data_IF_444822741728
#
_entry.id   IF_444822741728
#
_cell.length_a   1.000
_cell.length_b   1.000
_cell.length_c   1.000
_cell.angle_alpha   90.00
_cell.angle_beta   90.00
_cell.angle_gamma   90.00
#
_symmetry.space_group_name_H-M   'P 1'
#
loop_
_entity.id
_entity.type
_entity.pdbx_description
1 polymer ?
#
# COMPACT_ATOMS: atom_id res chain seq x y z
N UNK A 1 -10.25 8.15 -18.61
CA UNK A 1 -10.60 7.48 -19.39
C UNK A 1 -12.05 6.89 -18.58
N UNK A 2 -13.18 7.46 -19.22
CA UNK A 2 -14.04 6.66 -18.67
C UNK A 2 -14.56 5.45 -19.06
N UNK A 3 -15.04 4.68 -18.00
CA UNK A 3 -15.37 3.36 -17.91
C UNK A 3 -16.32 2.86 -18.83
N UNK A 4 -17.23 3.61 -19.41
CA UNK A 4 -17.76 3.78 -20.86
C UNK A 4 -17.28 3.42 -21.99
N UNK A 5 -16.02 4.27 -21.98
CA UNK A 5 -14.91 3.93 -23.26
C UNK A 5 -14.53 2.27 -23.38
N UNK A 6 -14.31 1.89 -22.25
CA UNK A 6 -13.46 0.89 -22.09
C UNK A 6 -14.98 -0.49 -22.39
N UNK A 7 -16.16 -0.38 -22.00
CA UNK A 7 -17.05 -1.14 -21.87
C UNK A 7 -17.46 -1.21 -23.59
N UNK A 8 -17.39 -0.15 -24.60
CA UNK A 8 -17.27 -0.43 -25.42
C UNK A 8 -16.76 -0.98 -26.52
N UNK A 9 -15.08 -1.54 -26.02
CA UNK A 9 -14.17 -2.18 -26.85
C UNK A 9 -14.02 -3.00 -26.76
N UNK A 10 -13.51 -4.34 -27.83
CA UNK A 10 -13.16 -5.49 -27.56
C UNK A 10 -12.26 -5.79 -26.48
N UNK A 11 -12.15 -7.05 -26.33
CA UNK A 11 -10.87 -7.64 -25.07
C UNK A 11 -9.91 -7.06 -25.95
N UNK A 12 -9.60 -7.46 -26.99
CA UNK A 12 -8.13 -6.73 -27.40
C UNK A 12 -7.74 -5.65 -27.44
N UNK A 13 -8.68 -4.82 -27.49
CA UNK A 13 -8.82 -3.29 -27.85
C UNK A 13 -8.36 -2.77 -26.11
N UNK A 14 -8.89 -3.22 -25.01
CA UNK A 14 -9.13 -3.03 -23.84
C UNK A 14 -7.03 -3.23 -23.36
N UNK A 15 -7.12 -4.52 -23.69
CA UNK A 15 -5.79 -5.14 -23.84
C UNK A 15 -4.21 -4.14 -24.07
N UNK A 16 -4.52 -3.90 -24.96
CA UNK A 16 -3.94 -2.76 -25.77
C UNK A 16 -3.46 -1.72 -24.67
N UNK A 17 -4.53 -0.75 -24.45
CA UNK A 17 -4.62 -0.01 -23.53
C UNK A 17 -4.56 -0.09 -21.96
N UNK A 18 -4.54 -1.10 -21.89
CA UNK A 18 -3.75 -1.89 -20.67
C UNK A 18 -2.57 -1.58 -20.48
N UNK A 19 -1.86 -2.29 -21.26
CA UNK A 19 -0.30 -2.04 -21.55
C UNK A 19 0.47 -1.29 -21.78
N UNK A 20 -0.14 -0.16 -22.61
CA UNK A 20 0.16 1.27 -23.07
C UNK A 20 0.07 2.07 -21.55
N UNK A 21 -1.22 2.32 -20.93
CA UNK A 21 -1.62 2.93 -20.13
C UNK A 21 -2.22 2.98 -18.90
N UNK A 22 -1.26 1.24 -18.52
CA UNK A 22 -1.70 1.09 -17.22
C UNK A 22 -2.02 1.32 -16.24
N UNK A 23 -0.92 2.34 -15.81
CA UNK A 23 -0.91 3.35 -14.33
C UNK A 23 -2.32 4.38 -14.45
N UNK A 24 -2.44 4.73 -15.28
CA UNK A 24 -3.41 6.26 -15.51
C UNK A 24 -4.93 5.17 -15.59
N UNK A 25 -4.91 3.79 -16.11
CA UNK A 25 -6.11 3.05 -16.23
C UNK A 25 -6.14 2.68 -14.73
N UNK A 26 -5.21 2.05 -14.18
CA UNK A 26 -5.46 2.05 -12.52
C UNK A 26 -5.95 2.87 -11.73
N UNK A 27 -5.22 4.29 -12.08
CA UNK A 27 -6.06 5.36 -11.34
C UNK A 27 -7.38 5.82 -11.58
N UNK A 28 -7.90 5.70 -12.48
CA UNK A 28 -9.21 5.58 -13.51
C UNK A 28 -10.13 5.06 -12.18
N UNK A 29 -9.77 3.75 -12.09
CA UNK A 29 -10.28 2.61 -11.39
C UNK A 29 -10.72 3.22 -9.62
N UNK A 30 -9.79 3.84 -9.05
CA UNK A 30 -9.39 4.30 -8.16
C UNK A 30 -10.72 5.23 -7.73
N UNK A 31 -11.08 5.86 -9.00
CA UNK A 31 -12.04 7.05 -8.38
C UNK A 31 -13.67 6.25 -8.55
N UNK A 32 -14.28 6.65 -7.53
CA UNK A 32 -16.06 6.63 -7.18
C UNK A 32 -16.40 7.23 -8.57
N UNK A 33 -17.65 6.13 -9.20
CA UNK A 33 -18.16 5.02 -8.68
C UNK A 33 -17.48 3.27 -9.70
N UNK A 34 -16.16 4.01 -9.65
CA UNK A 34 -15.47 2.70 -10.68
C UNK A 34 -14.69 1.57 -9.82
N UNK A 35 -14.78 1.75 -8.39
CA UNK A 35 -13.75 1.10 -7.50
C UNK A 35 -14.26 -0.14 -6.96
N UNK A 36 -15.50 -0.76 -7.50
CA UNK A 36 -16.08 -2.00 -7.39
C UNK A 36 -15.26 -2.82 -8.38
N UNK A 37 -14.61 -2.05 -9.77
CA UNK A 37 -13.94 -2.93 -10.51
C UNK A 37 -12.50 -3.19 -10.19
N UNK A 38 -11.96 -2.59 -8.88
CA UNK A 38 -10.95 -2.07 -9.29
C UNK A 38 -9.77 -3.20 -9.32
N UNK A 39 -10.17 -4.21 -8.44
CA UNK A 39 -9.04 -5.51 -7.90
C UNK A 39 -9.50 -6.55 -9.30
N UNK A 40 -10.52 -6.41 -9.92
CA UNK A 40 -10.55 -7.23 -11.12
C UNK A 40 -9.68 -6.52 -12.58
N UNK A 41 -9.80 -5.42 -12.42
CA UNK A 41 -9.05 -4.49 -13.35
C UNK A 41 -7.66 -4.45 -13.12
N UNK A 42 -6.90 -4.66 -11.95
CA UNK A 42 -6.16 -4.82 -11.57
C UNK A 42 -4.96 -5.57 -11.84
N UNK A 43 -5.68 -7.04 -11.52
CA UNK A 43 -5.06 -8.44 -12.22
C UNK A 43 -4.97 -8.80 -13.43
N UNK A 44 -5.44 -7.98 -14.06
CA UNK A 44 -5.34 -7.67 -15.61
C UNK A 44 -3.99 -6.85 -16.09
N UNK A 45 -3.95 -5.45 -15.51
CA UNK A 45 -3.08 -4.94 -15.88
C UNK A 45 -2.20 -5.02 -15.24
N UNK A 46 -1.83 -5.87 -13.67
CA UNK A 46 -0.20 -6.42 -13.12
C UNK A 46 0.25 -6.55 -13.88
N UNK A 47 0.60 -7.68 -14.99
CA UNK A 47 1.61 -7.72 -15.46
C UNK A 47 2.35 -7.06 -16.70
N UNK A 48 1.44 -5.89 -16.83
CA UNK A 48 1.75 -4.76 -17.81
C UNK A 48 2.44 -3.52 -17.23
N UNK A 49 2.23 -3.39 -15.34
CA UNK A 49 3.18 -2.20 -15.17
C UNK A 49 4.02 -2.36 -14.61
N UNK A 50 4.93 -1.45 -14.72
CA UNK A 50 6.55 -1.83 -14.52
C UNK A 50 6.80 -0.85 -13.28
N UNK A 51 7.78 -1.52 -12.83
CA UNK A 51 7.78 -1.39 -11.47
C UNK A 51 7.84 -0.01 -10.59
N UNK A 52 8.55 1.48 -11.80
CA UNK A 52 8.53 2.67 -11.42
C UNK A 52 6.96 3.53 -11.56
N UNK A 53 6.18 2.88 -11.53
CA UNK A 53 4.86 3.01 -10.99
C UNK A 53 3.96 2.66 -10.39
N UNK A 54 4.56 1.56 -9.73
CA UNK A 54 4.06 1.14 -8.22
C UNK A 54 3.98 2.31 -7.66
N UNK A 55 4.96 2.77 -7.09
CA UNK A 55 4.74 4.01 -5.62
C UNK A 55 3.67 5.03 -6.15
N UNK A 56 3.72 5.06 -7.53
CA UNK A 56 2.28 6.38 -8.06
C UNK A 56 0.93 6.18 -7.96
N UNK A 57 0.84 4.59 -7.61
CA UNK A 57 -0.19 3.75 -7.92
C UNK A 57 -0.55 3.72 -6.22
N UNK A 58 0.56 3.32 -5.86
CA UNK A 58 0.17 3.38 -3.76
C UNK A 58 0.12 4.93 -3.47
N UNK A 59 0.83 5.97 -3.76
CA UNK A 59 0.65 7.17 -3.40
C UNK A 59 -1.36 7.53 -3.72
N UNK A 60 -1.83 6.99 -4.93
CA UNK A 60 -3.07 7.28 -5.62
C UNK A 60 -4.10 6.89 -4.34
N UNK A 61 -4.12 5.27 -4.01
CA UNK A 61 -4.76 4.55 -3.12
C UNK A 61 -4.76 5.33 -1.50
N UNK A 62 -3.69 6.09 -1.35
CA UNK A 62 -3.04 6.37 -0.17
C UNK A 62 -4.06 7.92 -0.16
N UNK A 63 -3.59 8.86 -0.84
CA UNK A 63 -4.61 10.40 -1.33
C UNK A 63 -6.03 10.00 -1.51
N UNK A 64 -6.12 8.51 -2.32
CA UNK A 64 -7.56 8.52 -1.75
C UNK A 64 -8.15 7.97 -0.34
N UNK A 65 -7.59 7.14 0.26
CA UNK A 65 -8.04 6.85 1.83
C UNK A 65 -8.52 7.88 2.55
N UNK A 66 -7.51 9.27 2.56
CA UNK A 66 -8.22 10.30 3.19
C UNK A 66 -9.13 11.09 2.79
N UNK A 67 -10.18 10.90 1.69
CA UNK A 67 -11.26 11.68 1.08
C UNK A 67 -11.98 10.64 1.52
N UNK A 68 -11.73 9.73 2.05
CA UNK A 68 -13.11 8.16 1.52
C UNK A 68 -13.06 6.81 2.07
N UNK A 69 -12.05 7.00 3.34
CA UNK A 69 -12.18 6.06 4.31
C UNK A 69 -12.18 4.84 4.35
N UNK A 70 -12.65 3.92 4.49
CA UNK A 70 -12.55 2.60 4.79
C UNK A 70 -12.64 1.65 3.57
N UNK A 71 -13.31 2.33 2.76
CA UNK A 71 -13.42 1.39 1.46
C UNK A 71 -12.02 1.30 1.00
N UNK A 72 -11.28 2.40 0.67
CA UNK A 72 -10.42 1.72 0.54
C UNK A 72 -9.14 0.90 1.28
N UNK A 73 -9.11 1.44 2.28
CA UNK A 73 -8.40 0.61 3.09
C UNK A 73 -8.24 -0.90 2.51
N UNK A 74 -9.67 -1.70 2.82
CA UNK A 74 -9.79 -3.08 1.79
C UNK A 74 -9.33 -3.10 0.92
N UNK A 75 -9.47 -2.47 -0.64
CA UNK A 75 -8.83 -2.45 -1.31
C UNK A 75 -6.89 -2.14 -1.81
N UNK A 76 -6.73 -1.39 -0.48
CA UNK A 76 -5.08 -1.80 -0.59
C UNK A 76 -4.66 -2.75 0.05
N UNK A 77 -5.46 -3.22 0.93
CA UNK A 77 -4.83 -4.53 1.49
C UNK A 77 -4.86 -5.50 0.37
N UNK A 78 -5.94 -5.70 -0.16
CA UNK A 78 -6.26 -6.74 -1.34
C UNK A 78 -4.90 -6.52 -2.42
N UNK A 79 -4.87 -5.04 -3.12
CA UNK A 79 -4.05 -4.66 -3.55
C UNK A 79 -2.43 -5.00 -3.24
N UNK A 80 -2.36 -4.87 -2.02
CA UNK A 80 -0.61 -4.98 -1.70
C UNK A 80 -0.09 -6.14 -1.16
N UNK A 81 -1.02 -7.08 -1.29
CA UNK A 81 -1.02 -8.74 -0.95
C UNK A 81 -0.52 -9.52 -2.23
N UNK A 82 -1.08 -8.48 -3.27
CA UNK A 82 -0.43 -9.03 -4.79
C UNK A 82 0.58 -8.66 -5.53
N UNK A 83 1.03 -7.55 -4.51
CA UNK A 83 2.31 -7.30 -5.57
C UNK A 83 3.37 -8.01 -4.84
N UNK A 84 4.21 -8.67 -5.89
CA UNK A 84 5.39 -9.41 -5.58
C UNK A 84 6.24 -9.53 -4.60
N UNK A 85 6.70 -10.22 -3.82
CA UNK A 85 7.30 -9.82 -3.11
C UNK A 85 9.00 -9.39 -2.83
N UNK A 86 9.16 -9.76 -3.89
CA UNK A 86 10.60 -9.05 -4.15
C UNK A 86 10.50 -7.90 -4.21
N UNK A 87 9.13 -6.92 -4.87
CA UNK A 87 8.95 -5.67 -4.47
C UNK A 87 8.42 -5.01 -3.25
N UNK A 88 7.82 -6.16 -2.56
CA UNK A 88 7.30 -5.46 -1.13
C UNK A 88 8.92 -4.93 -0.69
N UNK A 89 9.99 -5.46 -0.85
CA UNK A 89 11.02 -5.40 0.06
C UNK A 89 11.73 -3.99 -0.81
N UNK A 90 11.25 -3.48 -1.79
CA UNK A 90 11.20 -2.20 -2.21
C UNK A 90 10.93 -1.04 -1.95
N UNK A 91 9.69 -1.05 -1.18
CA UNK A 91 8.98 -0.72 -0.56
C UNK A 91 9.23 0.04 0.77
N UNK A 92 10.33 -0.92 1.22
CA UNK A 92 11.05 -0.35 2.68
C UNK A 92 12.10 0.66 2.44
N UNK A 93 13.06 0.57 1.60
CA UNK A 93 13.98 1.33 1.08
C UNK A 93 13.54 2.72 0.45
N UNK A 94 12.00 2.94 -0.06
CA UNK A 94 11.21 4.00 0.01
C UNK A 94 10.15 4.00 1.17
N UNK A 95 9.92 3.29 2.32
CA UNK A 95 9.25 3.16 3.10
C UNK A 95 9.72 4.03 4.45
N UNK A 96 11.11 4.39 4.16
CA UNK A 96 11.55 5.08 5.20
C UNK A 96 11.81 7.04 4.65
N UNK A 97 10.90 7.09 3.82
CA UNK A 97 10.78 8.26 3.31
C UNK A 97 9.60 9.05 3.33
N UNK A 98 9.95 10.39 4.07
CA UNK A 98 8.81 10.89 4.63
C UNK A 98 7.63 11.01 3.63
N UNK A 99 7.63 10.96 2.87
CA UNK A 99 6.34 10.98 1.75
C UNK A 99 5.89 9.35 1.44
N UNK A 100 6.86 8.55 2.14
CA UNK A 100 6.05 6.71 1.54
C UNK A 100 4.80 6.57 2.46
N UNK A 101 4.02 5.88 2.16
CA UNK A 101 3.26 5.31 2.18
C UNK A 101 2.98 4.86 3.58
N UNK A 102 3.98 3.81 3.94
CA UNK A 102 4.31 3.51 5.45
C UNK A 102 4.27 4.70 7.01
N UNK A 103 4.50 6.19 6.14
CA UNK A 103 4.97 7.49 7.30
C UNK A 103 3.45 8.04 6.79
N UNK A 104 2.69 7.59 6.11
CA UNK A 104 1.10 8.13 5.46
C UNK A 104 0.20 7.40 6.47
N UNK A 105 0.38 6.10 6.72
CA UNK A 105 -0.34 5.13 7.30
C UNK A 105 -0.25 5.18 8.96
N UNK A 106 1.02 5.62 9.57
CA UNK A 106 1.69 6.38 10.74
C UNK A 106 0.90 7.87 11.29
N UNK A 107 0.68 8.57 10.19
CA UNK A 107 0.02 10.29 10.43
C UNK A 107 -1.60 9.51 10.71
N UNK A 108 -1.93 8.91 9.96
CA UNK A 108 -3.21 8.58 10.31
C UNK A 108 -3.79 7.70 11.31
N UNK A 109 -2.55 7.05 11.53
CA UNK A 109 -2.64 6.03 13.05
C UNK A 109 -3.43 4.78 12.94
N UNK A 110 -3.27 4.78 11.25
CA UNK A 110 -4.63 3.36 11.25
C UNK A 110 -3.66 2.24 11.53
N UNK A 111 -3.93 1.67 12.71
CA UNK A 111 -3.46 0.40 12.87
C UNK A 111 -3.77 -1.07 12.40
N UNK A 112 -5.30 -1.06 11.59
CA UNK A 112 -5.25 -2.09 10.42
C UNK A 112 -4.32 -2.26 9.80
N UNK A 113 -4.20 -0.89 9.06
CA UNK A 113 -2.99 -1.18 7.80
C UNK A 113 -1.86 -0.78 8.20
N UNK A 114 -1.41 -0.63 9.35
CA UNK A 114 0.15 -1.17 10.14
C UNK A 114 0.38 -2.49 10.67
N UNK A 115 -0.57 -3.39 10.57
CA UNK A 115 -0.54 -4.83 10.97
C UNK A 115 -0.91 -5.07 9.60
N UNK A 116 -1.55 -5.13 9.03
CA UNK A 116 -1.49 -6.24 7.31
C UNK A 116 0.13 -5.32 6.74
N UNK A 117 0.64 -4.13 6.54
CA UNK A 117 1.89 -4.14 6.44
C UNK A 117 2.83 -4.50 6.89
N UNK A 118 2.78 -5.09 8.22
CA UNK A 118 4.18 -5.50 9.22
C UNK A 118 3.61 -7.25 8.47
N UNK A 119 2.61 -7.97 8.59
CA UNK A 119 1.79 -8.99 8.51
C UNK A 119 2.58 -9.68 6.78
N UNK A 120 2.74 -9.01 5.57
CA UNK A 120 2.50 -8.52 4.61
C UNK A 120 4.41 -8.83 4.19
N UNK A 121 5.53 -8.37 4.85
CA UNK A 121 6.28 -8.06 5.08
C UNK A 121 7.59 -8.79 5.92
N UNK A 122 8.89 -9.23 5.04
CA UNK A 122 9.56 -10.02 6.05
C UNK A 122 10.50 -9.47 7.50
N UNK A 123 10.66 -10.21 8.27
CA UNK A 123 11.24 -10.01 9.59
C UNK A 123 12.25 -8.77 9.58
N UNK A 124 13.33 -8.94 8.59
CA UNK A 124 14.11 -8.19 8.24
C UNK A 124 13.37 -6.42 7.96
N UNK A 125 12.51 -6.76 7.11
CA UNK A 125 12.05 -5.36 6.79
C UNK A 125 10.94 -4.85 8.14
N UNK A 126 10.36 -5.92 8.55
CA UNK A 126 9.81 -5.15 10.06
C UNK A 126 10.78 -4.50 10.92
N UNK A 127 11.96 -5.04 10.89
CA UNK A 127 12.81 -4.45 12.46
C UNK A 127 13.44 -2.76 11.40
N UNK A 128 13.45 -3.47 10.03
CA UNK A 128 13.80 -1.74 9.41
C UNK A 128 12.56 -0.61 9.26
N UNK A 129 11.58 -0.57 9.24
CA UNK A 129 10.97 0.03 9.05
C UNK A 129 10.31 0.88 10.22
N UNK A 130 10.73 -0.16 11.53
CA UNK A 130 9.85 0.19 12.68
C UNK A 130 11.55 0.66 13.41
N UNK A 131 12.52 0.60 12.66
CA UNK A 131 13.94 1.27 13.10
C UNK A 131 14.06 2.95 12.78
N UNK A 132 13.46 3.37 11.27
CA UNK A 132 13.49 4.11 10.80
C UNK A 132 13.44 5.47 11.50
N UNK A 133 14.54 6.48 11.15
CA UNK A 133 14.54 7.92 11.67
C UNK A 133 13.17 8.45 11.72
N UNK A 134 12.40 8.22 10.56
CA UNK A 134 10.81 8.97 10.32
C UNK A 134 9.67 8.26 11.80
N UNK A 135 10.26 6.69 11.11
CA UNK A 135 9.38 6.18 12.31
C UNK A 135 9.26 6.65 13.81
N UNK A 136 10.53 6.84 14.07
CA UNK A 136 11.24 6.87 15.48
C UNK A 136 10.84 8.51 16.09
N UNK A 137 10.69 9.36 15.35
CA UNK A 137 10.04 10.69 15.04
C UNK A 137 8.54 10.95 15.19
N UNK A 138 7.76 9.65 14.56
CA UNK A 138 6.56 9.59 14.78
C UNK A 138 6.43 9.05 16.33
N UNK A 139 7.14 8.20 16.06
CA UNK A 139 6.42 6.97 18.10
C UNK A 139 6.77 8.00 18.88
N UNK A 140 7.97 9.20 18.86
CA UNK A 140 8.34 9.94 20.05
C UNK A 140 7.01 11.05 19.99
N UNK A 141 7.09 11.06 19.42
CA UNK A 141 4.97 12.20 19.24
C UNK A 141 4.27 11.08 19.45
N UNK A 142 3.82 10.52 19.43
CA UNK A 142 2.59 9.36 19.76
C UNK A 142 3.24 8.96 21.47
N UNK A 143 4.10 8.94 21.87
CA UNK A 143 4.50 8.72 22.94
C UNK A 143 3.63 9.60 24.17
N UNK A 144 4.38 11.11 23.01
CA UNK A 144 4.20 12.34 24.09
C UNK A 144 2.43 12.97 23.91
N UNK A 145 1.95 11.88 23.22
CA UNK A 145 0.10 12.45 22.78
C UNK A 145 -0.47 11.16 23.51
N UNK A 146 -0.16 10.14 24.46
CA UNK A 146 -0.68 9.08 24.86
C UNK A 146 -1.03 8.25 23.79
N UNK A 147 -0.44 7.86 23.15
CA UNK A 147 -1.03 6.90 21.86
C UNK A 147 -0.34 5.94 21.94
N UNK A 148 -0.32 4.99 22.81
CA UNK A 148 0.82 3.71 22.90
C UNK A 148 0.29 2.98 22.13
N UNK A 149 -0.95 2.69 22.03
CA UNK A 149 -1.84 1.80 21.27
C UNK A 149 -1.27 2.13 19.44
N UNK A 150 -0.95 2.36 18.86
CA UNK A 150 0.08 2.59 17.70
C UNK A 150 1.85 2.07 18.03
N UNK A 151 2.09 2.63 18.68
CA UNK A 151 3.36 2.45 19.07
C UNK A 151 3.34 0.25 19.48
N UNK A 152 2.56 -0.14 20.18
CA UNK A 152 2.81 -1.40 20.53
C UNK A 152 2.34 -2.57 19.24
N UNK A 153 1.93 -2.01 18.36
CA UNK A 153 1.56 -2.70 16.96
C UNK A 153 3.32 -3.19 16.76
N UNK A 154 4.31 -2.30 16.42
CA UNK A 154 5.75 -2.44 16.05
C UNK A 154 6.02 -4.14 17.20
N UNK A 155 6.28 -4.79 18.29
CA UNK A 155 6.62 -5.19 19.39
C UNK A 155 5.81 -7.19 18.98
N UNK A 156 4.48 -6.37 19.00
CA UNK A 156 3.99 -8.09 18.81
C UNK A 156 4.54 -8.61 17.24
N UNK A 157 5.10 -8.52 16.25
CA UNK A 157 5.33 -8.65 15.06
C UNK A 157 6.80 -9.43 14.99
N UNK A 158 7.55 -8.95 16.07
CA UNK A 158 9.04 -9.34 15.83
C UNK A 158 9.56 -11.00 16.50
N UNK A 159 10.15 -11.87 15.85
CA UNK A 159 10.31 -12.94 16.15
C UNK A 159 11.14 -12.91 18.01
N UNK A 160 10.39 -13.05 18.88
CA UNK A 160 11.05 -13.10 20.26
C UNK A 160 12.52 -14.37 20.03
N UNK A 161 13.68 -13.88 19.80
CA UNK A 161 14.76 -15.12 19.90
C UNK A 161 14.91 -15.59 21.01
N UNK A 162 14.00 -16.89 21.11
CA UNK A 162 14.11 -17.85 21.70
C UNK A 162 15.80 -18.62 21.96
N UNK A 163 16.37 -17.66 23.40
CA UNK A 163 17.15 -18.04 24.36
C UNK A 163 17.20 -19.76 24.09
N UNK A 164 18.42 -20.04 23.26
CA UNK A 164 18.42 -21.53 23.61
C UNK A 164 20.04 -21.12 25.17
N UNK A 165 19.28 -21.86 26.17
CA UNK A 165 20.45 -22.30 27.49
C UNK A 165 21.57 -22.99 26.79
#
# INVERSE_FOLDING_TARGET
MSSYLLSVMTPDQQMRIFQKNNCVVLKCFLNWPLQDQFSEIADLIWNFLPESKYDSVLWEMCESFTNSGHYFQILFQEFFLRIPCDFRKSFVDRGCKASSYFVHILRLQDIKALETTFRSVDAATRVELVSSDVSLEHFHSFISTDRWDVVEVCPREVPQKTGKD
#
